data_IF_841420359084
#
_entry.id   IF_841420359084
#
_cell.length_a   1.000
_cell.length_b   1.000
_cell.length_c   1.000
_cell.angle_alpha   90.00
_cell.angle_beta   90.00
_cell.angle_gamma   90.00
#
_symmetry.space_group_name_H-M   'P 1'
#
loop_
_entity.id
_entity.type
_entity.pdbx_description
1 polymer ?
#
# COMPACT_ATOMS: atom_id res chain seq x y z
N UNK A 1 -10.73 -11.73 -9.75
CA UNK A 1 -9.77 -10.93 -11.09
C UNK A 1 -9.70 -9.58 -11.02
N UNK A 2 -8.44 -8.92 -11.32
CA UNK A 2 -7.77 -7.82 -11.37
C UNK A 2 -8.80 -6.36 -11.83
N UNK A 3 -9.95 -6.87 -12.73
CA UNK A 3 -11.15 -5.74 -12.98
C UNK A 3 -12.12 -5.54 -11.74
N UNK A 4 -12.21 -7.02 -10.87
CA UNK A 4 -13.52 -6.53 -9.69
C UNK A 4 -12.00 -5.95 -8.61
N UNK A 5 -11.19 -6.32 -8.38
CA UNK A 5 -9.99 -5.42 -7.64
C UNK A 5 -10.18 -3.76 -7.77
N UNK A 6 -9.86 -3.34 -9.30
CA UNK A 6 -9.71 -2.15 -9.64
C UNK A 6 -11.11 -1.32 -9.57
N UNK A 7 -12.08 -1.97 -9.48
CA UNK A 7 -13.30 -1.40 -9.24
C UNK A 7 -13.36 -1.02 -7.98
N UNK A 8 -13.38 -2.13 -7.19
CA UNK A 8 -13.23 -1.95 -5.42
C UNK A 8 -12.23 -0.39 -5.33
N UNK A 9 -11.06 -0.28 -5.61
CA UNK A 9 -10.21 1.11 -5.44
C UNK A 9 -11.61 1.98 -5.88
N UNK A 10 -11.62 2.06 -7.42
CA UNK A 10 -12.33 3.18 -7.88
C UNK A 10 -14.29 3.30 -7.15
N UNK A 11 -14.97 2.60 -6.17
CA UNK A 11 -15.87 2.76 -5.47
C UNK A 11 -15.08 3.24 -4.11
N UNK A 12 -13.99 2.81 -3.54
CA UNK A 12 -13.62 3.22 -2.39
C UNK A 12 -13.13 4.74 -2.49
N UNK A 13 -12.62 5.06 -3.48
CA UNK A 13 -11.66 6.47 -3.98
C UNK A 13 -12.53 7.40 -3.33
N UNK A 14 -14.16 7.60 -3.30
CA UNK A 14 -15.03 8.44 -3.23
C UNK A 14 -14.65 8.71 -1.74
N UNK A 15 -14.44 7.77 -0.98
CA UNK A 15 -14.36 8.19 0.14
C UNK A 15 -12.97 9.59 1.13
N UNK A 16 -11.96 8.95 0.06
CA UNK A 16 -10.86 10.02 0.12
C UNK A 16 -11.38 11.80 -0.30
N UNK A 17 -12.14 11.40 -1.16
CA UNK A 17 -12.61 12.84 -1.90
C UNK A 17 -13.21 13.71 -0.59
N UNK A 18 -13.21 13.27 0.60
CA UNK A 18 -14.18 14.14 2.08
C UNK A 18 -12.36 14.79 2.34
N UNK A 19 -11.82 14.02 2.18
CA UNK A 19 -9.84 14.74 2.37
C UNK A 19 -10.12 16.57 1.46
N UNK A 20 -9.98 15.84 0.15
CA UNK A 20 -9.70 17.02 -0.71
C UNK A 20 -10.04 16.42 -2.23
N UNK A 21 -11.01 16.65 -3.46
CA UNK A 21 -11.26 16.02 -4.04
C UNK A 21 -10.38 15.49 -5.23
N UNK A 22 -9.15 15.80 -5.05
CA UNK A 22 -7.87 15.57 -6.34
C UNK A 22 -7.88 14.66 -5.50
N UNK A 23 -7.75 14.00 -4.14
CA UNK A 23 -7.39 12.17 -3.54
C UNK A 23 -8.29 11.04 -4.77
N UNK A 24 -9.37 11.72 -5.04
CA UNK A 24 -10.05 10.56 -5.72
C UNK A 24 -9.67 10.20 -6.67
N UNK A 25 -8.39 10.98 -7.43
CA UNK A 25 -7.84 9.87 -8.84
C UNK A 25 -6.54 9.84 -8.41
N UNK A 26 -5.85 10.43 -7.26
CA UNK A 26 -4.91 9.87 -6.80
C UNK A 26 -5.04 8.22 -6.38
N UNK A 27 -6.28 8.15 -5.91
CA UNK A 27 -6.67 6.88 -5.00
C UNK A 27 -7.09 5.68 -6.03
N UNK A 28 -7.80 6.38 -7.22
CA UNK A 28 -7.90 5.39 -8.24
C UNK A 28 -6.31 5.20 -9.07
N UNK A 29 -5.43 5.88 -9.51
CA UNK A 29 -4.20 5.92 -9.80
C UNK A 29 -3.40 5.26 -9.12
N UNK A 30 -3.65 4.98 -7.74
CA UNK A 30 -3.15 4.18 -6.71
C UNK A 30 -3.46 2.26 -6.77
N UNK A 31 -4.61 2.35 -7.56
CA UNK A 31 -5.27 0.67 -7.55
C UNK A 31 -4.97 0.56 -8.91
N UNK A 32 -5.23 1.57 -9.68
CA UNK A 32 -4.63 0.89 -11.20
C UNK A 32 -2.85 0.44 -11.30
N UNK A 33 -1.97 0.80 -10.31
CA UNK A 33 -0.44 0.69 -10.16
C UNK A 33 -0.76 -0.83 -9.24
N UNK A 34 -1.36 -0.62 -8.07
CA UNK A 34 -2.07 -2.33 -7.40
C UNK A 34 -2.20 -3.45 -8.02
N UNK A 35 -3.56 -3.13 -8.83
CA UNK A 35 -3.39 -3.71 -10.46
C UNK A 35 -2.44 -4.43 -11.06
N UNK A 36 -1.47 -3.48 -11.66
CA UNK A 36 -0.62 -4.19 -12.39
C UNK A 36 0.75 -4.92 -11.82
N UNK A 37 0.35 -4.24 -10.88
CA UNK A 37 1.89 -5.00 -9.38
C UNK A 37 1.48 -6.41 -9.28
N UNK A 38 0.06 -6.87 -9.17
CA UNK A 38 -0.44 -8.19 -8.72
C UNK A 38 -0.81 -9.06 -9.89
N UNK A 39 -0.83 -8.17 -11.49
CA UNK A 39 -0.62 -9.08 -12.49
C UNK A 39 1.03 -9.39 -12.95
N UNK A 40 1.73 -8.54 -12.38
CA UNK A 40 3.19 -8.63 -13.00
C UNK A 40 3.74 -9.91 -11.39
N UNK A 41 3.03 -9.92 -10.54
CA UNK A 41 3.51 -10.70 -9.61
C UNK A 41 2.98 -12.06 -9.95
N UNK A 42 1.99 -12.17 -10.51
CA UNK A 42 1.41 -13.59 -11.21
C UNK A 42 2.31 -14.35 -12.43
N UNK A 43 2.33 -13.36 -13.28
CA UNK A 43 2.93 -13.46 -14.44
C UNK A 43 4.73 -14.02 -14.49
N UNK A 44 5.47 -13.37 -13.16
CA UNK A 44 6.69 -13.86 -12.37
C UNK A 44 6.77 -15.01 -12.15
N UNK A 45 5.57 -15.37 -11.15
CA UNK A 45 5.17 -16.69 -10.80
C UNK A 45 5.12 -18.11 -10.94
N UNK A 46 4.87 -17.94 -12.43
CA UNK A 46 4.27 -18.71 -13.51
C UNK A 46 5.31 -19.16 -14.80
N UNK A 47 6.57 -18.30 -14.44
CA UNK A 47 7.95 -18.73 -15.05
C UNK A 47 8.66 -19.81 -14.60
N UNK A 48 8.95 -20.06 -15.69
CA UNK A 48 9.96 -21.34 -15.36
C UNK A 48 11.10 -21.11 -15.23
N UNK A 49 12.37 -21.40 -14.41
CA UNK A 49 13.57 -20.95 -14.18
C UNK A 49 14.55 -20.53 -15.10
N UNK A 50 14.30 -20.84 -16.37
CA UNK A 50 15.15 -20.43 -17.83
C UNK A 50 14.61 -18.79 -17.83
N UNK A 51 13.08 -19.23 -18.32
CA UNK A 51 12.61 -17.45 -18.44
C UNK A 51 12.62 -16.73 -17.27
N UNK A 52 12.85 -17.30 -15.76
CA UNK A 52 13.26 -16.08 -14.72
C UNK A 52 14.38 -15.75 -14.98
N UNK A 53 15.47 -15.96 -15.34
CA UNK A 53 16.78 -15.67 -15.18
C UNK A 53 17.29 -15.17 -16.11
N UNK A 54 16.03 -14.67 -17.51
CA UNK A 54 16.80 -14.14 -19.00
C UNK A 54 17.09 -12.47 -18.26
N UNK A 55 17.56 -11.98 -18.98
CA UNK A 55 18.00 -9.86 -19.07
C UNK A 55 16.68 -9.43 -18.85
N UNK A 56 15.60 -9.97 -19.97
CA UNK A 56 14.10 -9.21 -19.67
C UNK A 56 13.97 -9.28 -18.45
N UNK A 57 13.59 -10.64 -17.87
CA UNK A 57 12.87 -10.50 -16.58
C UNK A 57 13.89 -9.71 -15.32
N UNK A 58 15.08 -9.32 -15.72
CA UNK A 58 15.94 -8.73 -14.88
C UNK A 58 15.32 -7.56 -14.50
N UNK A 59 15.72 -7.09 -15.78
CA UNK A 59 14.79 -5.27 -15.93
C UNK A 59 13.69 -5.36 -16.01
N UNK A 60 12.90 -6.39 -15.60
CA UNK A 60 10.85 -6.21 -15.36
C UNK A 60 11.11 -6.34 -13.98
N UNK A 61 11.98 -6.92 -13.31
CA UNK A 61 11.88 -7.32 -11.39
C UNK A 61 12.47 -5.48 -10.87
N UNK A 62 13.97 -5.03 -11.99
CA UNK A 62 13.90 -3.83 -11.25
C UNK A 62 12.62 -2.95 -11.41
N UNK A 63 12.28 -3.04 -12.58
CA UNK A 63 11.18 -1.85 -12.75
C UNK A 63 10.16 -2.08 -11.92
N UNK A 64 9.33 -3.57 -11.61
CA UNK A 64 8.27 -3.69 -10.24
C UNK A 64 8.83 -3.36 -9.05
N UNK A 65 10.30 -3.56 -8.56
CA UNK A 65 10.81 -3.03 -7.41
C UNK A 65 10.82 -1.74 -7.35
N UNK A 66 10.96 -0.86 -8.19
CA UNK A 66 10.75 0.45 -8.56
C UNK A 66 9.42 0.79 -8.49
N UNK A 67 8.60 0.66 -9.12
CA UNK A 67 7.33 0.86 -8.82
C UNK A 67 6.69 0.75 -7.48
N UNK A 68 7.16 -0.75 -6.88
CA UNK A 68 6.68 -1.04 -5.50
C UNK A 68 7.18 0.33 -4.21
N UNK A 69 8.04 0.35 -4.71
CA UNK A 69 8.56 1.64 -3.63
C UNK A 69 7.67 2.99 -3.81
N UNK A 70 7.31 3.30 -5.29
CA UNK A 70 6.64 4.65 -5.43
C UNK A 70 5.11 4.16 -5.03
N UNK A 71 4.23 3.07 -4.90
CA UNK A 71 3.23 2.42 -4.61
C UNK A 71 3.26 2.65 -2.80
N UNK A 72 4.57 2.16 -2.58
CA UNK A 72 4.52 1.96 -0.95
C UNK A 72 4.50 3.77 -0.31
N UNK A 73 5.30 4.79 -0.89
CA UNK A 73 5.24 5.95 -0.43
C UNK A 73 4.19 6.57 -0.76
N UNK A 74 3.32 6.04 -1.80
CA UNK A 74 2.25 7.07 -2.26
C UNK A 74 1.08 6.79 -1.32
N UNK A 75 1.18 5.29 -1.33
CA UNK A 75 0.15 5.12 -0.05
C UNK A 75 0.54 5.49 1.26
N UNK A 76 1.74 5.55 1.84
CA UNK A 76 1.74 5.99 3.15
C UNK A 76 1.99 7.44 3.10
N UNK A 77 1.81 8.26 2.23
CA UNK A 77 1.53 9.92 2.08
C UNK A 77 0.05 10.56 2.01
N UNK A 78 -0.67 9.30 1.79
CA UNK A 78 -2.12 9.39 1.80
C UNK A 78 -2.49 8.89 3.20
N UNK A 79 -2.01 7.76 3.70
CA UNK A 79 -2.45 7.57 5.19
C UNK A 79 -1.89 8.79 6.45
N UNK A 80 -1.15 8.87 5.96
CA UNK A 80 -0.28 10.00 6.95
C UNK A 80 -0.80 11.60 6.61
N UNK A 81 -1.75 11.97 5.56
CA UNK A 81 -2.68 13.02 5.35
C UNK A 81 -3.75 12.41 6.49
N UNK A 82 -4.12 11.41 6.20
CA UNK A 82 -5.51 10.97 6.73
C UNK A 82 -5.68 11.43 8.19
N UNK A 83 -4.01 10.43 8.57
CA UNK A 83 -4.19 10.83 10.12
C UNK A 83 -3.80 11.92 10.71
N UNK A 84 -3.21 12.81 10.00
CA UNK A 84 -3.14 14.26 10.23
C UNK A 84 -4.54 15.26 10.94
N UNK A 85 -5.22 14.79 9.19
CA UNK A 85 -6.60 15.36 9.37
C UNK A 85 -7.53 14.72 10.54
N UNK A 86 -7.64 14.03 10.99
CA UNK A 86 -8.29 13.66 12.41
C UNK A 86 -7.83 14.00 13.44
N UNK A 87 -6.33 13.86 13.55
CA UNK A 87 -5.65 14.46 14.34
C UNK A 87 -5.79 16.09 14.91
N UNK A 88 -5.84 16.35 14.30
CA UNK A 88 -6.11 18.18 13.76
C UNK A 88 -7.43 18.36 13.85
N UNK A 89 -8.97 17.66 13.70
CA UNK A 89 -10.40 17.71 13.42
C UNK A 89 -10.55 18.31 12.06
N UNK A 90 -9.88 18.62 11.62
CA UNK A 90 -9.88 18.97 9.74
C UNK A 90 -10.50 17.82 8.98
N UNK A 91 -11.30 16.85 9.26
CA UNK A 91 -11.88 16.26 8.56
C UNK A 91 -13.52 15.67 9.01
N UNK A 92 -14.24 15.44 8.07
CA UNK A 92 -15.81 15.37 8.07
C UNK A 92 -16.02 13.72 8.61
N UNK A 93 -14.92 13.13 8.86
CA UNK A 93 -15.23 11.53 8.53
C UNK A 93 -15.28 10.89 9.98
N UNK A 94 -15.78 10.03 9.97
CA UNK A 94 -16.15 9.41 11.91
C UNK A 94 -14.91 9.27 12.53
N UNK A 95 -14.70 10.06 13.55
CA UNK A 95 -13.82 9.60 15.01
C UNK A 95 -13.75 8.34 15.09
N UNK A 96 -14.63 7.60 15.36
CA UNK A 96 -14.17 5.76 15.26
C UNK A 96 -12.65 5.32 14.29
N UNK A 97 -12.78 6.09 13.30
CA UNK A 97 -11.70 5.55 12.02
C UNK A 97 -10.36 6.03 12.52
N UNK A 98 -10.45 7.21 13.43
CA UNK A 98 -9.36 7.40 13.31
C UNK A 98 -8.03 6.85 14.20
N UNK A 99 -8.57 5.72 15.36
CA UNK A 99 -7.42 4.98 15.62
C UNK A 99 -7.12 3.57 14.54
N UNK A 100 -7.62 3.60 13.39
CA UNK A 100 -7.37 2.33 12.18
C UNK A 100 -6.63 2.89 11.67
N UNK A 101 -6.95 4.12 11.24
CA UNK A 101 -5.77 4.89 10.44
C UNK A 101 -4.12 5.12 11.27
N UNK A 102 -4.52 5.51 12.56
CA UNK A 102 -3.08 5.38 13.30
C UNK A 102 -2.78 4.06 13.26
N UNK A 103 -3.22 2.91 13.32
CA UNK A 103 -2.56 1.82 12.91
C UNK A 103 -1.76 1.12 11.82
N UNK A 104 -2.85 1.71 10.78
CA UNK A 104 -2.53 1.10 9.44
C UNK A 104 -1.07 1.99 8.91
N UNK A 105 -1.50 3.94 9.16
CA UNK A 105 0.08 4.36 9.04
C UNK A 105 1.86 3.54 9.50
N UNK A 106 1.31 3.41 11.21
CA UNK A 106 2.60 2.74 11.99
C UNK A 106 2.47 1.34 11.31
N UNK A 107 2.27 0.23 10.71
CA UNK A 107 2.99 -0.38 9.66
C UNK A 107 3.53 0.01 8.37
N UNK A 108 3.05 1.01 7.64
CA UNK A 108 3.28 1.28 6.83
C UNK A 108 4.58 1.99 7.13
N UNK A 109 4.57 3.12 8.31
CA UNK A 109 6.07 3.44 8.89
C UNK A 109 7.19 2.32 9.18
N UNK A 110 6.69 0.93 9.59
CA UNK A 110 7.55 -0.24 9.57
C UNK A 110 8.20 -0.57 8.51
N UNK A 111 8.00 -0.11 7.46
CA UNK A 111 8.51 -0.35 6.04
C UNK A 111 9.82 0.33 5.83
N UNK A 112 9.59 1.07 6.70
CA UNK A 112 10.16 2.86 6.32
C UNK A 112 10.17 3.11 5.35
N UNK A 113 9.69 4.39 4.99
CA UNK A 113 9.44 5.06 3.54
C UNK A 113 10.70 4.96 2.70
N UNK A 114 10.48 3.70 1.53
CA UNK A 114 11.42 3.52 1.05
C UNK A 114 12.20 4.88 0.57
N UNK A 115 13.36 4.87 0.06
CA UNK A 115 14.24 6.23 -0.65
C UNK A 115 13.83 7.52 0.38
N UNK A 116 13.00 7.38 1.45
CA UNK A 116 12.63 8.73 1.98
C UNK A 116 13.97 8.59 3.94
N UNK A 117 13.51 7.16 4.15
CA UNK A 117 14.03 6.89 5.48
C UNK A 117 15.10 6.11 5.58
N UNK A 118 16.30 6.56 5.76
CA UNK A 118 17.85 5.05 5.91
C UNK A 118 17.88 4.64 7.13
N UNK A 119 17.02 5.48 8.35
CA UNK A 119 17.52 4.86 9.75
C UNK A 119 16.51 4.01 9.77
N UNK A 120 16.21 2.74 11.17
CA UNK A 120 15.57 2.34 12.00
C UNK A 120 14.43 2.93 12.64
N UNK A 121 12.98 2.89 12.44
CA UNK A 121 11.69 3.51 12.90
C UNK A 121 12.00 3.71 14.30
N UNK A 122 12.06 4.16 14.80
CA UNK A 122 12.54 4.48 16.75
C UNK A 122 11.51 3.81 17.69
N UNK A 123 10.39 3.37 16.70
CA UNK A 123 9.62 2.44 17.56
C UNK A 123 9.70 0.73 17.24
N UNK A 124 10.38 0.01 16.48
CA UNK A 124 11.10 -0.98 16.17
C UNK A 124 12.62 -0.93 16.20
N UNK A 125 13.30 -0.94 17.44
CA UNK A 125 14.78 -0.93 17.36
C UNK A 125 15.80 -1.99 16.64
N UNK A 126 14.80 -3.03 16.94
CA UNK A 126 15.27 -4.41 16.73
C UNK A 126 15.21 -5.05 15.38
N UNK A 127 14.53 -4.13 14.34
CA UNK A 127 14.31 -4.20 12.52
C UNK A 127 15.54 -4.06 12.20
N UNK A 128 16.15 -4.41 10.86
CA UNK A 128 17.16 -4.72 10.39
C UNK A 128 17.04 -3.17 9.64
N UNK A 129 18.72 -2.45 10.18
CA UNK A 129 18.71 -1.09 8.93
C UNK A 129 18.26 -0.53 7.52
N UNK A 130 18.41 -1.83 6.60
CA UNK A 130 17.52 -1.45 5.55
C UNK A 130 16.53 -2.60 5.41
N UNK A 131 15.00 -2.00 5.56
CA UNK A 131 14.23 -3.43 4.99
C UNK A 131 14.61 -4.06 3.42
N UNK A 132 15.09 -5.10 3.63
CA UNK A 132 15.57 -5.46 2.36
C UNK A 132 14.32 -6.01 1.16
N UNK A 133 14.35 -5.80 -0.22
CA UNK A 133 13.17 -6.12 -0.77
C UNK A 133 13.47 -7.43 -0.88
N UNK A 134 12.46 -8.68 -1.05
CA UNK A 134 12.21 -9.67 -1.16
C UNK A 134 11.48 -10.31 -2.24
N UNK A 135 11.29 -11.03 -3.04
CA UNK A 135 10.26 -11.88 -3.98
C UNK A 135 9.80 -13.14 -3.23
N UNK A 136 8.67 -13.48 -3.32
CA UNK A 136 8.37 -14.62 -3.17
C UNK A 136 6.98 -15.28 -4.39
N UNK A 137 7.33 -16.41 -4.76
CA UNK A 137 6.08 -16.74 -5.60
C UNK A 137 5.14 -16.88 -4.78
N UNK A 138 4.80 -16.81 -3.36
CA UNK A 138 3.46 -17.03 -2.78
C UNK A 138 2.87 -15.71 -2.70
N UNK A 139 3.49 -14.55 -2.72
CA UNK A 139 2.69 -13.25 -1.89
C UNK A 139 3.66 -12.45 -2.71
N UNK A 140 4.65 -12.63 -3.46
CA UNK A 140 4.88 -11.37 -4.55
C UNK A 140 6.37 -10.30 -3.60
N UNK A 141 6.31 -9.31 -4.38
CA UNK A 141 7.00 -8.45 -3.34
C UNK A 141 6.80 -7.99 -2.34
N UNK A 142 7.94 -8.06 -1.46
CA UNK A 142 7.58 -7.95 0.20
C UNK A 142 8.71 -7.24 0.49
N UNK A 143 9.04 -6.71 1.88
CA UNK A 143 10.07 -6.58 2.63
C UNK A 143 10.41 -7.63 3.81
N UNK A 144 11.70 -7.76 3.93
CA UNK A 144 12.33 -8.29 4.90
C UNK A 144 12.72 -7.39 6.25
N UNK A 145 11.96 -7.31 7.04
CA UNK A 145 12.39 -5.94 8.40
C UNK A 145 13.32 -6.30 9.74
N UNK A 146 12.83 -7.64 9.67
CA UNK A 146 13.39 -8.44 10.78
C UNK A 146 13.35 -9.73 10.71
N UNK A 147 14.28 -10.51 11.45
CA UNK A 147 15.13 -12.15 11.10
C UNK A 147 13.72 -12.89 10.62
N UNK A 148 12.19 -12.89 11.26
CA UNK A 148 11.07 -13.69 10.70
C UNK A 148 10.02 -12.85 10.57
N UNK A 149 10.73 -11.72 10.12
CA UNK A 149 9.12 -10.32 9.76
C UNK A 149 8.86 -10.12 8.50
N UNK A 150 8.25 -10.69 7.42
CA UNK A 150 7.65 -9.93 6.27
C UNK A 150 6.42 -9.02 6.53
N UNK A 151 6.99 -8.24 5.45
CA UNK A 151 5.36 -7.51 5.19
C UNK A 151 5.54 -7.77 3.55
N UNK A 152 4.10 -8.00 2.99
CA UNK A 152 4.16 -7.89 1.50
C UNK A 152 3.21 -6.68 1.17
N UNK A 153 3.52 -6.04 -0.37
CA UNK A 153 2.69 -5.19 -0.55
C UNK A 153 1.30 -5.00 -0.24
N UNK A 154 1.49 -6.93 -1.05
CA UNK A 154 -0.30 -6.93 -1.33
C UNK A 154 -0.78 -6.65 0.10
N UNK A 155 -0.37 -7.23 1.61
CA UNK A 155 -1.24 -6.76 2.66
C UNK A 155 -1.08 -5.74 2.81
N UNK A 156 -0.52 -4.64 2.58
CA UNK A 156 -0.36 -3.03 2.71
C UNK A 156 -1.36 -2.72 1.85
N UNK A 157 -1.58 -2.99 0.41
CA UNK A 157 -2.93 -2.91 -0.07
C UNK A 157 -3.81 -3.20 0.05
N UNK A 158 -4.14 -4.57 0.20
CA UNK A 158 -5.59 -5.22 0.82
C UNK A 158 -6.06 -4.40 2.13
N UNK A 159 -4.88 -3.68 3.44
CA UNK A 159 -5.55 -3.36 4.53
C UNK A 159 -5.65 -1.67 4.25
N UNK A 160 -5.15 -1.04 3.17
CA UNK A 160 -5.46 -0.10 2.42
C UNK A 160 -6.92 0.02 1.71
N UNK A 161 -6.91 -0.60 0.93
CA UNK A 161 -8.54 -0.62 0.41
C UNK A 161 -9.65 -0.91 1.24
N UNK A 162 -9.52 -2.34 1.98
CA UNK A 162 -10.23 -2.00 3.16
C UNK A 162 -10.70 -1.42 4.23
N UNK A 163 -9.79 -0.39 4.32
CA UNK A 163 -9.95 0.52 5.00
C UNK A 163 -11.13 2.01 4.54
N UNK A 164 -10.30 1.67 2.84
CA UNK A 164 -11.36 3.26 2.37
C UNK A 164 -12.71 2.53 2.28
N UNK A 165 -13.10 1.51 1.61
CA UNK A 165 -14.02 0.78 1.61
C UNK A 165 -14.83 0.80 3.07
N UNK A 166 -14.71 0.48 4.28
CA UNK A 166 -15.26 0.70 5.14
C UNK A 166 -15.97 2.43 5.07
N UNK A 167 -14.64 2.91 5.23
CA UNK A 167 -14.67 4.56 5.50
C UNK A 167 -16.03 4.90 4.62
N UNK A 168 -16.24 4.23 3.24
CA UNK A 168 -16.90 4.83 2.30
C UNK A 168 -18.46 3.91 3.07
N UNK A 169 -18.37 2.77 3.20
CA UNK A 169 -19.67 2.63 3.81
C UNK A 169 -20.28 3.35 4.87
N UNK A 170 -19.22 3.84 6.05
CA UNK A 170 -19.92 4.28 6.83
C UNK A 170 -20.58 6.00 6.53
N UNK A 171 -19.76 6.51 5.60
CA UNK A 171 -20.06 8.19 5.00
C UNK A 171 -21.54 7.86 4.17
N UNK A 172 -22.11 6.68 3.72
CA UNK A 172 -23.22 6.51 3.43
C UNK A 172 -24.17 6.34 4.07
N UNK A 173 -23.69 5.40 5.31
CA UNK A 173 -24.83 5.38 6.27
C UNK A 173 -25.18 6.65 7.35
N UNK A 174 -23.98 7.67 7.62
CA UNK A 174 -24.60 8.40 8.00
C UNK A 174 -25.71 9.63 6.95
N UNK A 175 -26.00 9.64 5.90
CA UNK A 175 -26.44 10.30 5.56
C UNK A 175 -28.18 9.80 4.48
N UNK A 176 -28.20 8.63 5.59
CA UNK A 176 -29.34 7.76 5.70
C UNK A 176 -30.24 8.44 6.80
#
# INVERSE_FOLDING_TARGET
>A
MPDDRFQRWVDASSAAGAIEPVMIALVQGLGRFDCRLIEEDARFSALNQEQSSSLQESTRLADRLTLSYFWVLAAYELVRTLDQRWRTGATTLPDESGNRVAVLKRRMERLRIPLAKTETARRFPIDNTIAYPTISRDFGLAWHVAQDTYISRRELSDQLLDFLADLKKRQTQKKT
#
